data_IF_734965157390
#
_entry.id   IF_734965157390
#
_cell.length_a   1.000
_cell.length_b   1.000
_cell.length_c   1.000
_cell.angle_alpha   90.00
_cell.angle_beta   90.00
_cell.angle_gamma   90.00
#
_symmetry.space_group_name_H-M   'P 1'
#
loop_
_entity.id
_entity.type
_entity.pdbx_description
1 polymer ?
#
# COMPACT_ATOMS: atom_id res chain seq x y z
N UNK A 1 -18.79 -15.67 -1.70
CA UNK A 1 -17.86 -14.85 -1.92
C UNK A 1 -17.95 -13.27 -1.38
N UNK A 2 -16.80 -13.07 -0.59
CA UNK A 2 -16.46 -11.63 -0.36
C UNK A 2 -15.59 -10.55 -0.94
N UNK A 3 -15.45 -9.08 -0.91
CA UNK A 3 -14.38 -8.45 -1.31
C UNK A 3 -13.63 -7.79 0.14
N UNK A 4 -12.85 -8.04 -0.25
CA UNK A 4 -11.58 -8.02 1.19
C UNK A 4 -10.07 -7.10 0.98
N UNK A 5 -10.23 -5.97 1.67
CA UNK A 5 -9.10 -5.49 1.78
C UNK A 5 -8.10 -5.29 2.87
N UNK A 6 -6.92 -6.06 2.69
CA UNK A 6 -5.81 -5.97 3.58
C UNK A 6 -5.20 -4.63 3.44
N UNK A 7 -4.94 -4.18 4.78
CA UNK A 7 -4.15 -2.86 5.07
C UNK A 7 -3.19 -3.03 5.80
N UNK A 8 -1.61 -3.03 5.18
CA UNK A 8 -0.43 -3.54 5.79
C UNK A 8 0.86 -2.37 5.37
N UNK A 9 1.77 -2.68 6.18
CA UNK A 9 2.67 -1.85 6.56
C UNK A 9 3.63 -2.54 5.41
N UNK A 10 4.02 -3.82 5.15
CA UNK A 10 4.82 -4.35 4.24
C UNK A 10 3.75 -5.74 3.71
N UNK A 11 4.32 -6.40 2.77
CA UNK A 11 3.95 -8.07 2.03
C UNK A 11 5.16 -8.20 0.77
N UNK A 12 5.08 -9.33 0.88
CA UNK A 12 5.75 -10.61 0.02
C UNK A 12 5.06 -10.30 -1.47
N UNK A 13 5.06 -10.43 -2.43
CA UNK A 13 6.63 -10.56 -3.05
C UNK A 13 7.16 -9.14 -3.12
N UNK A 14 6.76 -7.94 -2.60
CA UNK A 14 7.26 -6.58 -2.68
C UNK A 14 8.14 -6.06 -1.58
N UNK A 15 8.12 -6.16 -0.72
CA UNK A 15 8.96 -5.97 0.47
C UNK A 15 8.62 -7.19 1.32
N UNK A 16 9.83 -7.01 2.37
CA UNK A 16 10.02 -7.83 3.57
C UNK A 16 10.89 -7.39 4.84
N UNK A 17 10.02 -7.30 6.13
CA UNK A 17 11.24 -6.94 7.24
C UNK A 17 11.19 -8.13 8.20
N UNK A 18 9.69 -8.55 8.28
CA UNK A 18 9.19 -9.93 9.25
C UNK A 18 8.12 -10.18 8.78
N UNK A 19 7.33 -10.79 9.96
CA UNK A 19 6.65 -12.35 9.35
C UNK A 19 5.12 -11.63 9.05
N UNK A 20 4.82 -9.96 9.12
CA UNK A 20 3.66 -9.92 8.60
C UNK A 20 3.73 -9.73 6.66
N UNK A 21 4.90 -9.78 6.05
CA UNK A 21 5.45 -9.79 4.80
C UNK A 21 4.40 -10.65 4.55
N UNK A 22 5.22 -12.08 5.16
CA UNK A 22 4.58 -13.81 4.99
C UNK A 22 3.06 -13.53 4.91
N UNK A 23 2.90 -13.30 5.89
CA UNK A 23 0.76 -13.56 6.14
C UNK A 23 0.62 -12.71 4.46
N UNK A 24 1.24 -11.61 4.02
CA UNK A 24 0.21 -10.95 3.16
C UNK A 24 0.64 -11.61 2.14
N UNK A 25 1.88 -12.31 1.89
CA UNK A 25 2.26 -13.07 0.55
C UNK A 25 1.73 -14.24 0.45
N UNK A 26 0.84 -14.75 1.39
CA UNK A 26 0.25 -15.91 1.41
C UNK A 26 -1.02 -16.01 1.83
N UNK A 27 -1.85 -15.30 2.73
CA UNK A 27 -3.31 -15.62 2.81
C UNK A 27 -3.93 -14.61 2.05
N UNK A 28 -3.55 -13.40 1.25
CA UNK A 28 -4.42 -13.33 0.01
C UNK A 28 -4.35 -14.44 -0.97
N UNK A 29 -3.63 -14.43 -1.51
CA UNK A 29 -3.56 -15.56 -2.35
C UNK A 29 -4.83 -16.82 -2.11
N UNK A 30 -4.67 -17.38 -0.96
CA UNK A 30 -5.23 -18.54 -0.98
C UNK A 30 -6.99 -17.94 -0.63
N UNK A 31 -6.97 -16.99 -0.28
CA UNK A 31 -8.43 -16.26 -0.23
C UNK A 31 -9.17 -16.57 -1.25
N UNK A 32 -8.12 -15.88 -2.67
CA UNK A 32 -8.55 -15.65 -3.98
C UNK A 32 -8.91 -16.71 -4.74
N UNK A 33 -8.13 -18.57 -3.94
CA UNK A 33 -8.16 -19.20 -4.49
C UNK A 33 -9.90 -19.58 -4.28
N UNK A 34 -9.66 -19.69 -3.20
CA UNK A 34 -11.45 -20.09 -2.54
C UNK A 34 -12.54 -18.71 -3.00
N UNK A 35 -11.95 -17.93 -3.78
CA UNK A 35 -13.40 -17.31 -4.24
C UNK A 35 -13.53 -15.67 -4.22
N UNK A 36 -12.54 -15.46 -3.55
CA UNK A 36 -13.01 -14.14 -2.45
C UNK A 36 -12.50 -12.89 -3.62
N UNK A 37 -12.78 -11.91 -3.66
CA UNK A 37 -12.34 -10.91 -4.13
C UNK A 37 -11.10 -10.23 -3.08
N UNK A 38 -9.73 -10.35 -3.44
CA UNK A 38 -8.86 -9.80 -2.37
C UNK A 38 -8.07 -8.77 -2.95
N UNK A 39 -7.38 -7.53 -2.14
CA UNK A 39 -7.41 -6.02 -2.61
C UNK A 39 -6.40 -5.96 -1.62
N UNK A 40 -4.59 -5.72 -1.52
CA UNK A 40 -3.97 -5.35 -1.01
C UNK A 40 -3.49 -3.78 -0.91
N UNK A 41 -3.16 -3.30 0.37
CA UNK A 41 -2.72 -1.47 -0.09
C UNK A 41 -1.63 -1.43 1.15
N UNK A 42 -0.56 -0.89 0.74
CA UNK A 42 0.67 -0.81 1.64
C UNK A 42 1.10 0.31 0.72
N UNK A 43 2.15 0.98 1.51
CA UNK A 43 3.29 2.42 1.24
C UNK A 43 3.81 2.30 -0.06
N UNK A 44 3.89 2.73 -0.73
CA UNK A 44 5.00 2.63 -1.60
C UNK A 44 6.92 3.21 -1.45
N UNK A 45 6.41 2.07 -1.11
CA UNK A 45 8.63 2.72 -0.39
C UNK A 45 9.37 2.39 -1.57
N UNK A 46 10.65 3.23 -1.10
CA UNK A 46 11.57 3.33 -1.98
C UNK A 46 12.19 2.21 -2.66
N UNK A 47 12.42 1.10 -1.71
CA UNK A 47 13.14 -0.28 -2.56
C UNK A 47 11.70 -0.76 -3.44
N UNK A 48 10.54 -0.72 -2.96
CA UNK A 48 9.56 -1.17 -3.79
C UNK A 48 9.55 -0.34 -5.60
N UNK A 49 9.44 0.97 -5.37
CA UNK A 49 9.71 1.94 -6.44
C UNK A 49 10.74 1.75 -7.19
N UNK A 50 11.82 1.55 -6.65
CA UNK A 50 13.28 1.13 -7.66
C UNK A 50 13.36 0.20 -8.35
N UNK A 51 12.49 -0.75 -7.93
CA UNK A 51 12.51 -2.14 -8.36
C UNK A 51 11.59 -2.26 -9.30
N UNK A 52 10.31 -1.96 -9.20
CA UNK A 52 8.90 -2.08 -9.68
C UNK A 52 8.48 -0.69 -10.38
N UNK A 53 9.06 0.27 -10.35
CA UNK A 53 8.26 1.61 -10.90
C UNK A 53 7.76 0.87 -12.02
N UNK A 54 8.08 0.57 -12.98
CA UNK A 54 7.90 0.58 -14.03
C UNK A 54 6.95 -0.51 -14.83
N UNK A 55 6.96 -0.82 -13.78
CA UNK A 55 5.57 -2.18 -14.05
C UNK A 55 4.47 -1.79 -13.05
N UNK A 56 4.29 -0.78 -12.32
CA UNK A 56 3.35 -0.48 -11.87
C UNK A 56 2.43 0.31 -12.66
N UNK A 57 1.26 0.36 -12.70
CA UNK A 57 -0.17 1.02 -12.95
C UNK A 57 -0.32 2.22 -12.48
N UNK A 58 -0.62 3.57 -12.38
CA UNK A 58 -0.99 4.76 -12.06
C UNK A 58 -3.01 4.77 -11.92
N UNK A 59 -3.09 4.50 -10.81
CA UNK A 59 -4.98 4.60 -10.78
C UNK A 59 -5.34 5.86 -10.70
N UNK A 60 -5.23 6.47 -9.57
CA UNK A 60 -6.18 7.68 -9.23
C UNK A 60 -4.70 9.19 -8.45
N UNK A 61 -5.19 10.08 -8.35
CA UNK A 61 -4.69 11.07 -7.54
C UNK A 61 -5.63 11.76 -6.95
N UNK A 62 -5.71 12.09 -5.37
CA UNK A 62 -6.54 13.08 -4.73
C UNK A 62 -6.17 13.34 -3.82
N UNK A 63 -6.56 14.22 -2.70
CA UNK A 63 -5.82 14.90 -1.50
C UNK A 63 -6.36 14.65 -0.22
N UNK A 64 -5.88 14.40 0.79
CA UNK A 64 -5.89 14.16 2.08
C UNK A 64 -5.73 15.59 2.85
N UNK A 65 -6.35 15.92 3.91
CA UNK A 65 -5.89 17.35 4.75
C UNK A 65 -5.28 16.26 5.77
N UNK A 66 -3.99 17.21 6.54
CA UNK A 66 -2.99 16.85 7.49
C UNK A 66 -2.83 17.84 8.25
N UNK A 67 -2.97 18.40 9.68
CA UNK A 67 -2.73 19.40 9.94
C UNK A 67 -3.35 20.64 9.19
N UNK A 68 -4.90 20.99 8.42
CA UNK A 68 -4.90 21.72 8.08
C UNK A 68 -4.26 22.04 6.58
N UNK A 69 -3.45 21.22 6.24
CA UNK A 69 -2.79 21.26 4.31
C UNK A 69 -3.39 20.01 3.99
N UNK A 70 -3.51 20.66 2.70
CA UNK A 70 -3.77 19.81 1.66
C UNK A 70 -2.47 18.72 1.38
N UNK A 71 -2.85 17.35 1.32
CA UNK A 71 -1.34 16.77 1.26
C UNK A 71 -1.89 15.78 -0.54
N UNK A 72 -1.26 15.54 -1.41
CA UNK A 72 -1.85 14.67 -2.93
C UNK A 72 -1.69 13.21 -2.34
N UNK A 73 -2.50 12.61 -2.83
CA UNK A 73 -1.91 11.05 -2.77
C UNK A 73 -2.24 10.63 -4.01
N UNK A 74 -0.78 9.98 -4.16
CA UNK A 74 -1.05 8.94 -5.56
C UNK A 74 -1.13 7.79 -5.73
N UNK A 75 -2.49 6.57 -5.80
CA UNK A 75 -1.62 5.14 -5.75
C UNK A 75 -2.23 4.72 -7.27
N UNK A 76 -0.76 3.85 -7.21
CA UNK A 76 -0.36 2.71 -8.05
C UNK A 76 -0.97 1.52 -7.76
N UNK A 77 -1.14 0.43 -9.04
CA UNK A 77 -1.08 -0.85 -8.57
C UNK A 77 -0.41 -2.10 -9.25
N UNK A 78 -0.74 -3.19 -9.12
CA UNK A 78 0.15 -4.14 -9.85
C UNK A 78 -0.70 -5.26 -9.31
N UNK A 79 -1.05 -6.15 -10.07
CA UNK A 79 -1.55 -7.90 -10.19
C UNK A 79 -0.45 -8.80 -10.08
N UNK A 80 -1.19 -9.60 -8.98
CA UNK A 80 0.27 -10.56 -8.63
C UNK A 80 -1.09 -11.56 -8.33
N UNK A 81 -0.76 -13.09 -9.09
CA UNK A 81 -1.38 -14.28 -8.60
C UNK A 81 -3.11 -13.92 -8.29
N UNK A 82 -3.56 -13.02 -9.17
CA UNK A 82 -5.01 -12.61 -8.80
C UNK A 82 -5.31 -11.90 -7.83
N UNK A 83 -4.29 -11.22 -7.15
CA UNK A 83 -4.58 -10.15 -5.94
C UNK A 83 -3.92 -8.56 -6.53
N UNK A 84 -4.83 -8.02 -6.57
CA UNK A 84 -4.50 -6.19 -6.57
C UNK A 84 -3.89 -5.88 -5.25
N UNK A 85 -2.69 -5.37 -5.68
CA UNK A 85 -2.15 -4.69 -4.75
C UNK A 85 -1.74 -3.21 -5.12
N UNK A 86 -2.57 -2.50 -4.11
CA UNK A 86 -2.18 -0.62 -4.49
C UNK A 86 -1.15 -0.17 -3.27
N UNK A 87 -0.30 0.69 -3.89
CA UNK A 87 0.90 1.12 -3.13
C UNK A 87 0.44 2.86 -3.05
N UNK A 88 0.09 3.71 -2.27
CA UNK A 88 0.01 5.10 -1.78
C UNK A 88 1.65 5.54 -1.85
N UNK A 89 2.50 6.66 -3.12
CA UNK A 89 2.78 7.28 -3.10
C UNK A 89 3.20 8.65 -2.17
N UNK A 90 3.83 8.84 -1.55
CA UNK A 90 4.63 10.08 -0.52
C UNK A 90 5.99 10.29 -0.47
N UNK A 91 6.62 10.76 -1.46
CA UNK A 91 8.07 10.60 -1.28
C UNK A 91 8.97 11.22 0.04
N UNK A 92 8.24 11.97 0.18
CA UNK A 92 8.79 12.61 2.27
C UNK A 92 8.68 11.75 3.04
N UNK A 93 7.38 10.29 2.74
CA UNK A 93 7.39 10.14 4.09
C UNK A 93 7.80 8.57 3.86
N UNK A 94 7.75 7.90 2.43
CA UNK A 94 7.90 6.45 2.35
C UNK A 94 8.90 5.99 1.16
N UNK A 95 9.57 7.04 0.31
CA UNK A 95 10.75 7.24 -0.19
C UNK A 95 12.71 7.18 0.58
N UNK A 96 12.32 6.26 1.51
CA UNK A 96 13.24 6.12 2.39
C UNK A 96 14.36 4.74 2.53
N UNK A 97 15.35 4.61 3.02
CA UNK A 97 16.16 3.36 3.08
C UNK A 97 15.42 2.69 4.40
N UNK A 98 14.56 2.75 5.10
CA UNK A 98 14.28 1.81 6.09
C UNK A 98 12.59 2.18 5.90
N UNK A 99 11.91 1.13 6.25
CA UNK A 99 10.35 0.95 6.00
C UNK A 99 10.09 2.04 7.55
N UNK A 100 10.44 1.48 8.74
CA UNK A 100 10.51 1.92 10.02
C UNK A 100 11.59 2.19 11.37
N UNK A 101 11.06 2.95 11.94
CA UNK A 101 12.44 3.48 13.04
C UNK A 101 12.20 5.04 12.93
N UNK A 102 11.44 5.73 12.41
CA UNK A 102 12.06 7.26 11.88
C UNK A 102 11.08 8.21 13.37
N UNK A 103 11.52 9.33 13.78
CA UNK A 103 10.71 10.12 14.71
C UNK A 103 9.32 10.16 14.26
N UNK A 104 9.17 10.58 12.81
CA UNK A 104 7.93 10.84 12.16
C UNK A 104 6.60 9.69 11.63
N UNK A 105 7.42 8.35 12.69
CA UNK A 105 6.31 6.90 12.25
C UNK A 105 4.69 7.39 12.33
N UNK A 106 4.67 8.04 13.23
CA UNK A 106 3.32 8.15 13.47
C UNK A 106 2.70 9.40 12.55
N UNK A 107 3.49 10.30 12.10
CA UNK A 107 2.88 10.99 11.27
C UNK A 107 2.84 10.27 9.81
N UNK A 108 3.43 9.40 9.33
CA UNK A 108 3.51 8.77 8.24
C UNK A 108 2.68 7.81 7.99
N UNK A 109 2.68 6.98 9.15
CA UNK A 109 1.36 5.52 9.27
C UNK A 109 -0.08 6.76 9.31
N UNK A 110 -0.22 8.12 9.89
CA UNK A 110 -1.03 8.36 10.02
C UNK A 110 -1.78 9.01 8.54
N UNK A 111 -0.68 9.45 8.25
CA UNK A 111 -0.88 9.78 6.52
C UNK A 111 -1.57 8.81 5.94
N UNK A 112 -0.96 7.49 6.49
CA UNK A 112 -1.17 5.85 5.23
C UNK A 112 -2.67 5.84 4.96
N UNK A 113 -2.98 5.68 6.72
CA UNK A 113 -4.59 5.34 7.35
C UNK A 113 -5.76 6.64 6.28
N UNK A 114 -5.25 7.90 6.50
CA UNK A 114 -6.02 8.71 5.81
C UNK A 114 -5.80 8.11 4.66
N UNK A 115 -4.81 8.17 3.74
CA UNK A 115 -5.00 8.16 2.52
C UNK A 115 -5.79 6.08 2.05
N UNK A 116 -5.82 5.63 2.71
CA UNK A 116 -6.45 4.54 2.64
C UNK A 116 -8.14 4.35 2.75
N UNK A 117 -7.96 5.22 3.46
CA UNK A 117 -9.99 5.46 4.23
C UNK A 117 -10.30 6.32 2.52
N UNK A 118 -9.33 7.17 2.59
CA UNK A 118 -10.69 7.99 0.65
C UNK A 118 -9.88 6.98 -0.57
N UNK A 119 -9.47 6.78 -0.23
CA UNK A 119 -9.33 5.58 -1.45
C UNK A 119 -10.00 4.98 -1.93
N UNK A 120 -10.89 4.39 -0.78
CA UNK A 120 -12.33 3.45 -0.72
C UNK A 120 -13.50 4.32 -1.41
N UNK A 121 -13.22 6.18 -1.31
CA UNK A 121 -14.08 6.63 -2.04
C UNK A 121 -13.86 7.18 -3.92
N UNK A 122 -12.65 6.74 -3.64
CA UNK A 122 -12.29 6.94 -5.37
C UNK A 122 -12.05 5.76 -6.50
N UNK A 123 -11.79 4.71 -5.37
CA UNK A 123 -11.85 3.33 -6.81
C UNK A 123 -13.50 2.23 -6.56
#
# INVERSE_FOLDING_TARGET
>A
MASILMVAGEGLPFIKTGGLADVIGSLPKALTERGHEVKVVMPLYKKISDKYYNELHFDCEYSVSINYHEVPVRVFSKVVDNVCFFFIQHQGYFERDSLYGYKDDGERFGYFQKAVIEMLNQL
#
